data_IF_082339013080
#
_entry.id   IF_082339013080
#
_cell.length_a   1.000
_cell.length_b   1.000
_cell.length_c   1.000
_cell.angle_alpha   90.00
_cell.angle_beta   90.00
_cell.angle_gamma   90.00
#
_symmetry.space_group_name_H-M   'P 1'
#
loop_
_entity.id
_entity.type
_entity.pdbx_description
1 polymer ?
#
# COMPACT_ATOMS: atom_id res chain seq x y z
N UNK A 1 -20.07 1.91 -7.88
CA UNK A 1 -20.06 1.61 -6.43
C UNK A 1 -19.39 0.10 -5.92
N UNK A 2 -20.29 -1.10 -7.13
CA UNK A 2 -19.92 -2.04 -6.93
C UNK A 2 -18.34 -2.85 -6.96
N UNK A 3 -17.20 -1.64 -7.63
CA UNK A 3 -15.70 -1.69 -7.15
C UNK A 3 -15.79 -1.25 -5.86
N UNK A 4 -15.94 -0.12 -5.36
CA UNK A 4 -15.59 0.35 -3.77
C UNK A 4 -15.46 -0.21 -2.88
N UNK A 5 -16.98 -1.41 -2.74
CA UNK A 5 -17.57 -1.70 -1.86
C UNK A 5 -16.50 -2.74 -1.90
N UNK A 6 -16.16 -3.35 -3.33
CA UNK A 6 -15.56 -4.74 -2.80
C UNK A 6 -13.72 -4.65 -2.09
N UNK A 7 -13.36 -3.61 -2.80
CA UNK A 7 -12.18 -2.77 -2.53
C UNK A 7 -12.17 -2.22 -1.13
N UNK A 8 -13.05 -2.21 -0.60
CA UNK A 8 -13.22 -2.10 1.01
C UNK A 8 -13.63 -2.96 1.46
N UNK A 9 -14.53 -4.04 1.55
CA UNK A 9 -14.71 -4.58 2.13
C UNK A 9 -13.35 -5.58 2.48
N UNK A 10 -12.63 -6.33 0.77
CA UNK A 10 -11.40 -6.95 1.04
C UNK A 10 -10.10 -6.03 1.61
N UNK A 11 -10.34 -4.92 1.85
CA UNK A 11 -8.85 -4.19 2.56
C UNK A 11 -9.42 -3.78 3.52
N UNK A 12 -10.79 -4.01 3.88
CA UNK A 12 -11.24 -4.32 5.94
C UNK A 12 -10.46 -5.80 6.39
N UNK A 13 -10.84 -6.63 5.49
CA UNK A 13 -10.72 -7.94 5.98
C UNK A 13 -9.23 -7.96 5.89
N UNK A 14 -8.37 -7.69 5.42
CA UNK A 14 -6.85 -7.61 5.20
C UNK A 14 -6.66 -6.83 6.10
N UNK A 15 -7.07 -5.70 6.84
CA UNK A 15 -6.56 -5.22 7.70
C UNK A 15 -6.58 -5.94 9.13
N UNK A 16 -8.01 -7.04 9.39
CA UNK A 16 -7.59 -7.56 10.19
C UNK A 16 -6.77 -8.80 10.42
N UNK A 17 -6.56 -9.37 9.06
CA UNK A 17 -5.86 -10.53 9.18
C UNK A 17 -4.22 -10.46 9.26
N UNK A 18 -4.21 -9.58 8.27
CA UNK A 18 -2.43 -8.89 8.11
C UNK A 18 -1.38 -8.69 9.35
N UNK A 19 -2.08 -7.84 10.05
CA UNK A 19 -1.04 -7.43 11.44
C UNK A 19 -0.80 -8.66 11.98
N UNK A 20 -1.61 -9.92 12.00
CA UNK A 20 -1.33 -11.08 13.08
C UNK A 20 -0.01 -12.13 12.02
N UNK A 21 -0.24 -11.74 10.73
CA UNK A 21 1.09 -12.90 9.96
C UNK A 21 2.02 -11.85 10.09
N UNK A 22 3.42 -12.71 10.29
CA UNK A 22 5.18 -12.46 10.06
C UNK A 22 4.65 -12.02 8.43
N UNK A 23 5.89 -10.49 8.06
CA UNK A 23 6.86 -10.02 8.96
C UNK A 23 6.36 -9.57 10.16
N UNK A 24 4.77 -8.66 9.88
CA UNK A 24 4.54 -7.64 10.47
C UNK A 24 4.27 -8.15 12.11
N UNK A 25 3.60 -9.40 12.27
CA UNK A 25 3.50 -9.75 13.91
C UNK A 25 4.74 -9.71 14.95
N UNK A 26 5.99 -9.95 14.25
CA UNK A 26 7.40 -10.27 14.59
C UNK A 26 8.24 -8.60 14.70
N UNK A 27 7.35 -7.85 14.33
CA UNK A 27 8.33 -6.31 14.48
C UNK A 27 8.08 -5.81 16.50
N UNK A 28 9.05 -5.95 16.96
CA UNK A 28 9.23 -5.48 18.26
C UNK A 28 8.55 -4.19 18.61
N UNK A 29 7.35 -4.25 19.45
CA UNK A 29 6.75 -3.42 20.27
C UNK A 29 8.17 -2.18 20.86
N UNK A 30 8.99 -1.83 20.22
CA UNK A 30 9.46 -1.13 20.85
C UNK A 30 9.89 0.33 20.34
N UNK A 31 10.33 1.04 20.75
CA UNK A 31 10.33 2.66 20.36
C UNK A 31 11.75 2.35 19.93
N UNK A 32 11.92 3.25 18.43
CA UNK A 32 12.84 3.51 17.80
C UNK A 32 14.29 4.01 18.24
N UNK A 33 14.09 4.61 19.81
CA UNK A 33 15.20 5.49 20.89
C UNK A 33 15.21 4.80 21.67
N UNK A 34 15.85 3.69 22.07
CA UNK A 34 16.21 2.98 23.59
C UNK A 34 15.68 3.96 24.65
N UNK A 35 15.20 5.43 24.49
CA UNK A 35 14.84 6.14 25.66
C UNK A 35 13.20 5.85 25.25
N UNK A 36 12.70 5.35 26.39
CA UNK A 36 11.85 5.37 26.63
C UNK A 36 10.84 7.00 27.15
N UNK A 37 10.70 7.92 25.94
CA UNK A 37 10.66 8.95 26.10
C UNK A 37 9.56 9.08 27.46
N UNK A 38 9.63 9.99 28.59
CA UNK A 38 9.08 10.25 29.21
C UNK A 38 7.65 11.35 29.22
N UNK A 39 7.38 10.87 27.88
CA UNK A 39 5.65 11.40 27.33
C UNK A 39 4.65 10.64 28.20
N UNK A 40 4.34 10.67 29.34
CA UNK A 40 3.61 10.40 30.29
C UNK A 40 1.90 10.87 29.14
N UNK A 41 1.35 9.80 28.44
CA UNK A 41 0.11 10.14 28.16
C UNK A 41 -0.90 10.93 29.45
N UNK A 42 -0.76 10.80 30.60
CA UNK A 42 -1.18 10.98 31.55
C UNK A 42 -1.70 12.42 31.58
N UNK A 43 -3.00 12.53 31.62
CA UNK A 43 -3.22 13.79 32.30
C UNK A 43 -3.21 14.06 32.84
N UNK A 44 -2.62 15.46 33.15
CA UNK A 44 -2.45 16.35 35.06
C UNK A 44 -3.59 15.97 35.67
N UNK A 45 -3.53 15.56 37.05
CA UNK A 45 -4.45 15.55 37.95
C UNK A 45 -6.11 16.95 38.09
N UNK A 46 -4.93 17.89 37.72
CA UNK A 46 -5.98 19.26 37.43
C UNK A 46 -6.76 19.14 35.88
N UNK A 47 -6.50 18.65 35.10
CA UNK A 47 -7.21 18.41 34.25
C UNK A 47 -8.15 17.49 33.19
N UNK A 48 -8.94 17.54 33.22
CA UNK A 48 -9.70 16.42 31.95
C UNK A 48 -9.65 16.57 30.74
N UNK A 49 -9.64 15.40 29.50
CA UNK A 49 -8.92 15.09 28.06
C UNK A 49 -9.23 16.52 27.68
N UNK A 50 -10.28 17.01 27.60
CA UNK A 50 -10.95 18.37 26.73
C UNK A 50 -10.04 19.19 27.05
N UNK A 51 -10.25 19.56 28.10
CA UNK A 51 -8.94 20.97 28.72
C UNK A 51 -7.85 20.71 28.88
N UNK A 52 -7.20 19.72 28.52
CA UNK A 52 -5.60 19.03 28.70
C UNK A 52 -5.39 19.23 27.14
N UNK A 53 -6.11 18.61 26.15
CA UNK A 53 -5.96 18.97 24.77
C UNK A 53 -6.56 20.06 24.24
N UNK A 54 -7.30 20.89 24.57
CA UNK A 54 -7.60 22.37 24.17
C UNK A 54 -6.23 22.96 24.86
N UNK A 55 -5.34 23.02 26.07
CA UNK A 55 -4.55 23.87 26.28
C UNK A 55 -3.13 23.44 25.78
N UNK A 56 -3.04 22.26 25.19
CA UNK A 56 -2.09 21.56 24.28
C UNK A 56 -2.12 22.08 22.87
N UNK A 57 -3.57 22.43 22.34
CA UNK A 57 -3.47 22.97 21.38
C UNK A 57 -3.25 23.91 20.51
N UNK A 58 -3.58 24.84 21.91
CA UNK A 58 -3.10 26.62 22.46
C UNK A 58 -1.99 26.73 22.05
N UNK A 59 -1.25 25.85 22.62
CA UNK A 59 0.55 25.76 23.38
C UNK A 59 0.96 25.61 21.95
N UNK A 60 0.65 24.78 21.28
CA UNK A 60 1.31 24.64 19.92
C UNK A 60 0.96 25.46 19.11
N UNK A 61 -0.49 25.84 18.63
CA UNK A 61 -0.83 27.05 18.09
C UNK A 61 -0.38 28.38 18.03
N UNK A 62 0.48 28.58 19.34
CA UNK A 62 1.09 29.87 19.79
C UNK A 62 2.59 29.80 19.27
N UNK A 63 2.81 28.17 19.14
CA UNK A 63 4.66 28.41 18.46
C UNK A 63 4.26 28.55 16.91
N UNK A 64 3.19 28.41 16.07
CA UNK A 64 2.97 28.32 14.88
C UNK A 64 3.64 29.90 14.67
N UNK A 65 5.13 29.49 13.09
CA UNK A 65 5.52 31.17 12.59
C UNK A 65 4.84 32.04 11.61
N UNK A 66 3.40 31.65 12.47
CA UNK A 66 2.36 32.72 11.10
C UNK A 66 1.99 32.10 9.68
N UNK A 67 1.02 32.63 8.89
CA UNK A 67 0.20 32.32 8.01
C UNK A 67 1.66 32.11 6.81
N UNK A 68 2.18 32.91 6.53
CA UNK A 68 3.37 33.42 5.42
C UNK A 68 4.07 32.20 5.79
N UNK A 69 4.71 31.31 6.63
CA UNK A 69 5.56 30.97 7.28
C UNK A 69 5.51 29.65 6.97
N UNK A 70 4.25 29.00 7.25
CA UNK A 70 2.92 28.23 7.24
C UNK A 70 3.20 27.39 5.57
N UNK A 71 2.84 28.66 5.33
CA UNK A 71 2.39 28.36 3.52
C UNK A 71 4.06 28.20 2.86
N UNK A 72 4.97 28.90 3.44
CA UNK A 72 6.76 28.76 2.71
C UNK A 72 7.23 27.37 3.39
N UNK A 73 7.15 27.10 3.91
CA UNK A 73 7.44 26.03 4.86
C UNK A 73 6.76 24.36 4.01
N UNK A 74 5.71 24.88 4.02
CA UNK A 74 5.03 23.94 3.19
C UNK A 74 5.20 23.69 1.41
N UNK A 75 5.27 24.39 0.99
CA UNK A 75 5.65 24.67 -0.32
C UNK A 75 7.18 24.48 -0.55
N UNK A 76 8.27 24.61 0.65
CA UNK A 76 9.67 23.98 0.50
C UNK A 76 9.37 22.28 0.37
N UNK A 77 8.80 21.93 1.57
CA UNK A 77 8.57 20.75 2.02
C UNK A 77 7.87 19.61 0.65
N UNK A 78 7.24 20.33 0.18
CA UNK A 78 6.65 19.60 -1.10
C UNK A 78 7.15 19.64 -1.93
N UNK A 79 8.27 20.70 -2.43
CA UNK A 79 9.21 20.96 -3.02
C UNK A 79 10.27 19.86 -2.90
N UNK A 80 10.70 20.15 -1.58
CA UNK A 80 11.83 19.04 -1.05
C UNK A 80 11.62 17.22 -1.58
N UNK A 81 10.25 16.93 -1.42
CA UNK A 81 9.55 16.04 -1.97
C UNK A 81 9.56 15.30 -3.08
N UNK A 82 9.37 16.33 -3.56
CA UNK A 82 9.12 16.33 -5.03
C UNK A 82 10.34 15.87 -5.54
N UNK A 83 11.39 16.04 -5.39
CA UNK A 83 13.06 16.54 -6.11
C UNK A 83 13.75 15.56 -5.29
N UNK A 84 13.44 14.82 -4.40
CA UNK A 84 13.69 13.60 -3.45
C UNK A 84 13.21 12.38 -4.47
N UNK A 85 12.05 12.60 -4.05
CA UNK A 85 11.15 11.27 -4.14
C UNK A 85 10.82 11.06 -6.36
N UNK A 86 10.56 11.60 -6.79
CA UNK A 86 10.24 11.52 -8.02
C UNK A 86 10.54 11.09 -8.72
N UNK A 87 12.20 11.66 -8.48
CA UNK A 87 13.51 10.70 -9.93
C UNK A 87 13.39 9.48 -9.66
N UNK A 88 12.90 9.24 -8.64
CA UNK A 88 13.28 7.54 -7.53
C UNK A 88 12.04 7.06 -8.51
N UNK A 89 11.17 7.15 -7.72
CA UNK A 89 10.04 6.91 -8.33
C UNK A 89 10.01 6.37 -10.10
N UNK A 90 10.54 7.50 -10.60
CA UNK A 90 10.28 6.87 -12.45
C UNK A 90 11.41 6.17 -12.52
N UNK A 91 12.71 6.28 -12.09
CA UNK A 91 13.95 5.73 -12.64
C UNK A 91 12.76 3.81 -11.93
N UNK A 92 12.62 3.76 -10.87
CA UNK A 92 12.14 2.31 -10.54
C UNK A 92 10.85 1.79 -11.74
N UNK A 93 10.28 2.60 -11.46
CA UNK A 93 8.99 2.84 -12.21
C UNK A 93 9.29 2.45 -13.79
N UNK A 94 9.98 2.98 -14.98
CA UNK A 94 10.50 2.88 -15.83
C UNK A 94 11.39 1.56 -15.80
N UNK A 95 12.31 1.10 -15.26
CA UNK A 95 12.57 -0.36 -15.42
C UNK A 95 12.03 -1.25 -15.54
N UNK A 96 10.77 -0.72 -14.09
CA UNK A 96 9.71 -2.82 -14.03
C UNK A 96 8.97 -2.69 -14.66
N UNK A 97 8.44 -1.43 -15.79
CA UNK A 97 7.63 -1.08 -16.62
C UNK A 97 8.42 -1.95 -18.00
N UNK A 98 9.95 -1.77 -18.32
CA UNK A 98 10.88 -1.88 -19.34
C UNK A 98 10.80 -4.15 -19.10
N UNK A 99 10.56 -4.31 -17.52
CA UNK A 99 11.27 -5.59 -17.17
C UNK A 99 9.79 -6.11 -17.93
N UNK A 100 8.77 -5.72 -16.99
CA UNK A 100 7.19 -6.04 -17.09
C UNK A 100 6.94 -6.29 -18.90
N UNK A 101 7.21 -5.55 -19.56
CA UNK A 101 6.55 -5.38 -21.05
C UNK A 101 7.23 -5.78 -22.23
N UNK A 102 8.99 -6.21 -21.71
CA UNK A 102 9.85 -6.96 -22.69
C UNK A 102 10.27 -8.11 -22.24
N UNK A 103 10.17 -8.57 -20.90
CA UNK A 103 10.80 -9.91 -20.25
C UNK A 103 9.41 -10.93 -20.01
N UNK A 104 10.07 -12.38 -19.84
CA UNK A 104 8.89 -13.50 -19.54
C UNK A 104 9.16 -13.11 -18.04
N UNK A 105 9.89 -12.31 -16.83
CA UNK A 105 10.14 -12.16 -15.82
C UNK A 105 9.07 -12.43 -14.98
N UNK A 106 7.80 -11.41 -15.03
CA UNK A 106 6.45 -11.67 -14.53
C UNK A 106 5.73 -12.93 -15.20
N UNK A 107 5.98 -13.25 -16.16
CA UNK A 107 5.27 -14.68 -16.26
C UNK A 107 5.81 -16.02 -15.46
N UNK A 108 6.59 -15.73 -15.52
CA UNK A 108 7.41 -16.56 -14.70
C UNK A 108 6.89 -16.83 -13.09
N UNK A 109 6.90 -15.53 -12.44
CA UNK A 109 6.88 -15.15 -11.30
C UNK A 109 5.11 -15.06 -11.19
N UNK A 110 4.22 -15.08 -11.71
CA UNK A 110 2.78 -15.57 -11.81
C UNK A 110 2.77 -16.80 -11.90
N UNK A 111 3.37 -17.71 -12.30
CA UNK A 111 3.14 -19.09 -12.81
C UNK A 111 1.80 -19.96 -10.94
N UNK A 112 2.84 -19.48 -9.80
CA UNK A 112 2.10 -19.99 -8.99
C UNK A 112 0.70 -19.85 -8.70
N UNK A 113 0.28 -18.38 -9.47
CA UNK A 113 -1.04 -17.83 -9.47
C UNK A 113 -1.69 -19.03 -9.99
N UNK A 114 -1.24 -18.93 -11.34
CA UNK A 114 -2.57 -19.72 -11.97
C UNK A 114 -3.43 -20.96 -11.63
N UNK A 115 -2.87 -22.02 -10.81
CA UNK A 115 -3.54 -22.89 -10.08
C UNK A 115 -4.37 -22.44 -9.14
N UNK A 116 -4.27 -21.31 -8.21
CA UNK A 116 -5.16 -20.97 -7.30
C UNK A 116 -6.06 -20.12 -8.08
N UNK A 117 -6.09 -19.10 -9.76
CA UNK A 117 -7.14 -18.71 -10.28
C UNK A 117 -7.98 -19.64 -10.97
N UNK A 118 -7.39 -20.71 -11.37
CA UNK A 118 -7.61 -21.53 -11.98
C UNK A 118 -8.95 -22.25 -10.97
N UNK A 119 -8.98 -22.83 -9.61
CA UNK A 119 -9.18 -23.42 -8.28
C UNK A 119 -10.44 -22.56 -8.32
N UNK A 120 -10.09 -21.20 -8.44
CA UNK A 120 -11.13 -20.20 -8.32
C UNK A 120 -11.89 -19.68 -9.39
N UNK A 121 -12.38 -20.69 -10.28
CA UNK A 121 -13.02 -20.52 -11.42
C UNK A 121 -12.60 -18.85 -12.30
N UNK A 122 -11.51 -18.33 -12.37
CA UNK A 122 -11.62 -17.25 -12.84
C UNK A 122 -11.07 -17.39 -14.57
N UNK A 123 -11.53 -16.50 -15.75
CA UNK A 123 -11.75 -16.64 -16.91
C UNK A 123 -10.43 -16.04 -17.12
N UNK A 124 -9.08 -16.38 -17.92
CA UNK A 124 -8.07 -16.16 -18.52
C UNK A 124 -7.32 -16.08 -17.23
N UNK A 125 -7.28 -17.20 -16.58
CA UNK A 125 -6.65 -16.88 -15.31
C UNK A 125 -4.99 -16.95 -15.72
N UNK A 126 -4.47 -17.36 -16.92
CA UNK A 126 -3.09 -17.37 -17.15
C UNK A 126 -3.15 -16.20 -17.39
N UNK A 127 -3.45 -14.85 -18.13
CA UNK A 127 -3.13 -13.34 -18.44
C UNK A 127 -3.19 -12.76 -17.02
N UNK A 128 -4.12 -13.53 -16.19
CA UNK A 128 -4.61 -12.47 -15.01
C UNK A 128 -3.66 -12.47 -13.82
N UNK A 129 -2.83 -13.72 -14.24
CA UNK A 129 -1.56 -13.95 -13.27
C UNK A 129 -0.62 -13.70 -13.20
N UNK A 130 -0.74 -13.28 -14.45
CA UNK A 130 0.99 -12.13 -14.93
C UNK A 130 1.05 -10.72 -14.39
N UNK A 131 -0.16 -10.26 -14.79
CA UNK A 131 -0.83 -9.12 -14.36
C UNK A 131 -0.56 -8.66 -12.51
N UNK A 132 -1.37 -9.62 -11.80
CA UNK A 132 -1.49 -9.46 -10.36
C UNK A 132 0.16 -9.24 -10.05
N UNK A 133 1.19 -9.86 -10.72
CA UNK A 133 2.66 -9.93 -9.65
C UNK A 133 3.02 -8.60 -10.70
N UNK A 134 2.54 -8.29 -11.75
CA UNK A 134 3.08 -6.74 -12.45
C UNK A 134 2.80 -5.67 -11.32
N UNK A 135 1.52 -5.80 -10.37
CA UNK A 135 0.99 -4.93 -9.52
C UNK A 135 2.20 -4.52 -8.29
N UNK A 136 2.92 -5.66 -8.12
CA UNK A 136 4.18 -4.97 -7.37
C UNK A 136 5.14 -4.13 -7.66
N UNK A 137 5.28 -3.76 -9.68
CA UNK A 137 6.16 -2.84 -9.80
C UNK A 137 5.34 -1.88 -9.95
N UNK A 138 3.96 -1.56 -10.10
CA UNK A 138 3.60 -0.25 -10.26
C UNK A 138 1.98 -0.22 -10.42
N UNK A 139 0.84 0.07 -9.25
CA UNK A 139 -0.51 -0.03 -9.05
C UNK A 139 -1.38 -0.27 -10.24
N UNK A 140 -0.74 1.04 -11.54
CA UNK A 140 -1.48 1.22 -12.66
C UNK A 140 -1.60 0.18 -13.95
N UNK A 141 -0.45 -0.71 -13.94
CA UNK A 141 -0.04 -1.57 -15.19
C UNK A 141 -0.87 -2.74 -15.16
N UNK A 142 -1.25 -3.36 -14.12
CA UNK A 142 -2.03 -4.46 -14.22
C UNK A 142 -3.64 -3.87 -14.77
N UNK A 143 -4.07 -2.64 -14.46
CA UNK A 143 -5.07 -2.22 -14.88
C UNK A 143 -5.19 -1.74 -16.94
N UNK A 144 -3.77 -1.42 -17.02
CA UNK A 144 -3.27 -1.24 -18.32
C UNK A 144 -3.33 -2.61 -19.30
N UNK A 145 -2.96 -3.54 -18.67
CA UNK A 145 -2.41 -4.22 -19.57
C UNK A 145 -3.83 -5.16 -19.47
N UNK A 146 -4.59 -5.69 -17.89
CA UNK A 146 -6.29 -6.41 -17.99
C UNK A 146 -7.17 -5.57 -18.76
N UNK A 147 -6.62 -4.57 -19.45
CA UNK A 147 -7.75 -3.72 -20.00
C UNK A 147 -7.82 -4.59 -21.25
N UNK A 148 -6.79 -5.18 -22.12
CA UNK A 148 -7.32 -6.25 -22.81
C UNK A 148 -8.20 -7.71 -23.32
N UNK A 149 -7.88 -7.62 -21.94
CA UNK A 149 -8.75 -9.18 -21.36
C UNK A 149 -10.09 -9.19 -21.57
N UNK A 150 -10.85 -9.85 -22.37
CA UNK A 150 -12.04 -9.86 -22.92
C UNK A 150 -13.39 -10.05 -21.37
N UNK A 151 -12.86 -11.02 -20.87
CA UNK A 151 -13.84 -10.99 -19.61
C UNK A 151 -13.94 -9.87 -18.88
N UNK A 152 -14.98 -9.19 -18.66
CA UNK A 152 -15.72 -8.04 -17.46
C UNK A 152 -15.19 -8.38 -16.10
N UNK A 153 -15.72 -9.99 -15.55
CA UNK A 153 -15.10 -10.68 -14.45
C UNK A 153 -13.61 -10.48 -13.89
N UNK A 154 -12.80 -10.75 -14.83
CA UNK A 154 -11.22 -11.00 -14.78
C UNK A 154 -10.52 -9.11 -14.57
N UNK A 155 -11.18 -8.69 -15.58
CA UNK A 155 -10.95 -7.46 -15.13
C UNK A 155 -11.15 -6.74 -14.05
N UNK A 156 -12.14 -6.73 -13.88
CA UNK A 156 -13.17 -6.43 -12.05
C UNK A 156 -11.96 -7.08 -11.29
N UNK A 157 -11.75 -8.03 -11.32
CA UNK A 157 -10.86 -8.58 -10.23
C UNK A 157 -9.47 -8.15 -10.29
N UNK A 158 -8.53 -8.41 -11.51
CA UNK A 158 -7.40 -7.32 -11.43
C UNK A 158 -7.12 -6.02 -11.34
N UNK A 159 -8.77 -5.16 -11.40
CA UNK A 159 -9.09 -3.61 -11.03
C UNK A 159 -9.22 -3.39 -9.32
N UNK A 160 -9.21 -4.30 -9.24
CA UNK A 160 -9.74 -4.14 -7.46
C UNK A 160 -8.36 -4.88 -6.84
N UNK A 161 -7.82 -6.07 -7.05
CA UNK A 161 -6.12 -6.19 -6.70
C UNK A 161 -5.43 -5.00 -7.16
N UNK A 162 -5.35 -4.07 -7.86
CA UNK A 162 -4.48 -3.20 -8.06
C UNK A 162 -4.40 -2.36 -7.15
N UNK A 163 -5.43 -2.19 -6.51
CA UNK A 163 -5.85 -0.88 -5.43
C UNK A 163 -5.70 -1.78 -4.27
N UNK A 164 -5.88 -2.58 -3.94
CA UNK A 164 -6.47 -3.07 -2.34
C UNK A 164 -4.85 -3.68 -2.37
N UNK A 165 -3.76 -4.07 -3.52
CA UNK A 165 -2.45 -4.18 -2.95
C UNK A 165 -1.51 -2.98 -2.21
N UNK A 166 -1.97 -1.80 -2.80
CA UNK A 166 -1.11 -0.52 -1.87
C UNK A 166 0.57 -0.29 -1.88
N UNK A 167 1.15 -1.60 -2.36
CA UNK A 167 2.72 -1.83 -1.95
C UNK A 167 3.16 -2.15 -3.39
N UNK A 168 3.98 -0.95 -3.89
CA UNK A 168 4.47 -1.12 -4.64
C UNK A 168 5.70 -0.54 -4.87
N UNK A 169 7.04 -1.06 -5.69
CA UNK A 169 8.34 -0.71 -5.65
C UNK A 169 8.40 1.14 -5.90
N UNK A 170 7.73 1.53 -6.25
CA UNK A 170 7.79 2.94 -7.14
C UNK A 170 7.65 3.79 -6.02
N UNK A 171 6.31 3.83 -5.02
CA UNK A 171 6.19 4.44 -3.76
C UNK A 171 7.10 4.13 -2.79
N UNK A 172 7.45 2.66 -2.13
CA UNK A 172 7.62 2.26 -1.03
C UNK A 172 9.42 2.66 -1.06
N UNK A 173 10.33 2.84 -2.37
CA UNK A 173 11.42 3.28 -2.85
C UNK A 173 11.69 4.53 -1.81
N UNK A 174 10.97 5.55 -1.98
CA UNK A 174 10.96 6.68 -1.81
C UNK A 174 10.47 7.09 -0.10
N UNK A 175 9.88 6.39 0.16
CA UNK A 175 9.83 6.26 1.95
C UNK A 175 10.75 5.31 2.60
N UNK A 176 11.29 4.46 1.82
CA UNK A 176 12.30 3.87 2.56
C UNK A 176 14.12 4.44 2.74
N UNK A 177 14.00 5.44 1.67
CA UNK A 177 15.34 6.11 1.26
C UNK A 177 15.17 7.64 2.30
N UNK A 178 13.54 7.86 2.63
CA UNK A 178 13.10 9.25 3.49
C UNK A 178 13.17 8.59 4.71
N UNK A 179 12.89 7.36 5.23
CA UNK A 179 12.35 6.85 6.59
C UNK A 179 13.14 5.49 7.33
N UNK A 180 13.17 6.07 8.31
CA UNK A 180 13.92 5.22 9.47
C UNK A 180 13.12 3.59 9.97
N UNK A 181 12.01 3.76 9.43
CA UNK A 181 10.78 2.61 9.21
C UNK A 181 11.87 1.10 9.16
N UNK A 182 11.79 0.19 10.00
CA UNK A 182 12.81 -0.58 10.08
C UNK A 182 12.30 -2.10 9.02
N UNK A 183 11.90 -1.70 7.72
CA UNK A 183 11.29 -2.36 7.16
C UNK A 183 12.02 -2.97 5.60
N UNK A 184 12.11 -4.15 5.43
CA UNK A 184 13.12 -4.49 4.41
C UNK A 184 12.08 -4.47 2.68
N UNK A 185 13.05 -4.23 1.80
CA UNK A 185 12.74 -4.45 0.71
C UNK A 185 12.22 -6.28 0.75
N UNK A 186 12.68 -7.19 1.00
CA UNK A 186 12.31 -8.52 1.49
C UNK A 186 10.86 -8.52 2.17
N UNK A 187 10.64 -8.15 2.94
CA UNK A 187 9.61 -7.75 3.80
C UNK A 187 8.59 -7.34 3.37
N UNK A 188 8.16 -6.38 2.40
CA UNK A 188 8.07 -5.67 1.47
C UNK A 188 7.22 -6.59 0.40
N UNK A 189 7.93 -7.27 -0.63
CA UNK A 189 7.75 -8.16 -1.20
C UNK A 189 6.53 -9.35 -0.32
N UNK A 190 7.02 -9.63 0.68
CA UNK A 190 6.38 -10.90 1.52
C UNK A 190 4.87 -10.36 1.65
N UNK A 191 4.61 -8.84 2.04
CA UNK A 191 3.13 -8.58 2.88
C UNK A 191 2.46 -7.93 1.59
N UNK A 192 3.36 -7.87 0.39
CA UNK A 192 2.14 -8.13 -1.33
C UNK A 192 1.79 -9.20 -1.56
N UNK A 193 2.54 -10.06 -1.25
CA UNK A 193 2.44 -11.66 -1.69
C UNK A 193 1.05 -11.84 -0.37
N UNK A 194 1.10 -11.77 0.91
CA UNK A 194 0.22 -12.03 1.98
C UNK A 194 -1.19 -11.00 1.77
N UNK A 195 -0.87 -10.00 1.41
CA UNK A 195 -1.94 -9.23 0.80
C UNK A 195 -3.01 -9.33 -0.81
N UNK A 196 -2.28 -10.45 -1.05
CA UNK A 196 -2.85 -10.66 -2.28
C UNK A 196 -3.71 -11.93 -2.38
N UNK A 197 -2.74 -12.55 -1.50
CA UNK A 197 -3.43 -13.98 -0.94
C UNK A 197 -4.42 -14.19 -0.06
N UNK A 198 -4.57 -12.85 0.37
CA UNK A 198 -6.25 -12.39 1.85
C UNK A 198 -7.12 -11.51 0.63
N UNK A 199 -6.71 -10.71 0.15
CA UNK A 199 -7.50 -10.09 -0.94
C UNK A 199 -8.64 -10.66 -1.90
N UNK A 200 -7.28 -11.63 -2.41
CA UNK A 200 -8.19 -12.31 -3.76
C UNK A 200 -9.28 -13.39 -3.80
N UNK A 201 -9.36 -14.24 -2.50
CA UNK A 201 -10.34 -15.02 -2.73
C UNK A 201 -11.92 -14.09 -2.77
N UNK A 202 -11.69 -12.99 -1.58
CA UNK A 202 -12.63 -12.17 -1.46
C UNK A 202 -13.19 -11.31 -2.67
N UNK A 203 -12.42 -10.74 -3.25
CA UNK A 203 -12.73 -10.03 -4.67
C UNK A 203 -13.13 -11.35 -5.85
N UNK A 204 -12.68 -12.08 -5.97
CA UNK A 204 -13.09 -13.65 -6.43
C UNK A 204 -14.72 -13.68 -6.56
N UNK A 205 -14.75 -13.68 -4.77
CA UNK A 205 -15.90 -14.40 -4.39
C UNK A 205 -17.16 -13.31 -5.21
N UNK A 206 -16.96 -11.97 -4.26
CA UNK A 206 -17.88 -11.16 -5.20
C UNK A 206 -17.82 -10.70 -6.13
N UNK A 207 -16.39 -10.95 -7.31
CA UNK A 207 -16.92 -11.36 -8.63
C UNK A 207 -17.97 -12.07 -9.04
N UNK A 208 -17.95 -13.55 -8.57
CA UNK A 208 -18.98 -14.56 -8.93
C UNK A 208 -20.25 -14.00 -8.96
N UNK A 209 -20.63 -13.06 -7.54
CA UNK A 209 -21.94 -12.39 -7.29
C UNK A 209 -22.23 -11.64 -8.47
N UNK A 210 -21.71 -10.66 -8.76
CA UNK A 210 -21.68 -9.80 -9.61
C UNK A 210 -21.76 -10.16 -11.20
N UNK A 211 -20.78 -11.25 -11.53
CA UNK A 211 -21.07 -11.57 -13.38
C UNK A 211 -21.09 -13.13 -12.97
#
# INVERSE_FOLDING_TARGET
IPFYLTVALAGFIAALIMPRIPPLSRKADTYVNEEADDDSEEVPDHHNVFTYGYAKAVEQGSKSTGVKEFFKQGAQNILDMWMGVAPIVMALGTIALVIAEFTPFFSWLGVPFIPLLELMQVPYAQEASETILVGFADMFLPALIGASIESEMTRFIIACLSVTQLIYMSEVGGLLLGSKVPVNLKDLFIIFLERTIITLPIITLVAHLLF
#
